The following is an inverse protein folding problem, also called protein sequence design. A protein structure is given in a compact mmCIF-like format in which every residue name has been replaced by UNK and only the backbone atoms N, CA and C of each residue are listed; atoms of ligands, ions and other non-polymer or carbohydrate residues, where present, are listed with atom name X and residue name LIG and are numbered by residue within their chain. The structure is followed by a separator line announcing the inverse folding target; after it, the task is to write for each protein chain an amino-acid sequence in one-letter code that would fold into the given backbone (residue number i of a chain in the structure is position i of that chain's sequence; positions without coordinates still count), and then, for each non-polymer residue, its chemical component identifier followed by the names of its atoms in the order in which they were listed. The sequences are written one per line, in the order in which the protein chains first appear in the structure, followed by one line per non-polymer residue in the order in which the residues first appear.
data_IF_819441783514
#
_entry.id   IF_819441783514
#
_cell.length_a   1.000
_cell.length_b   1.000
_cell.length_c   1.000
_cell.angle_alpha   90.00
_cell.angle_beta   90.00
_cell.angle_gamma   90.00
#
_symmetry.space_group_name_H-M   'P 1'
#
loop_
_entity.id
_entity.type
_entity.pdbx_description
1 polymer ?
#
# COMPACT_ATOMS: atom_id res chain seq x y z
N UNK A 1 -29.08 -10.46 6.78
CA UNK A 1 -28.97 -9.15 7.56
C UNK A 1 -27.67 -9.12 6.61
N UNK A 2 -26.85 -7.78 6.35
CA UNK A 2 -26.08 -7.29 5.21
C UNK A 2 -24.34 -7.90 6.07
N UNK A 3 -23.55 -8.62 5.75
CA UNK A 3 -22.55 -9.36 6.31
C UNK A 3 -21.34 -8.26 5.80
N UNK A 4 -21.46 -7.58 4.47
CA UNK A 4 -19.77 -7.23 3.92
C UNK A 4 -20.32 -5.83 3.40
N UNK A 5 -19.31 -4.86 3.40
CA UNK A 5 -19.29 -3.63 3.26
C UNK A 5 -17.91 -3.51 2.11
N UNK A 6 -18.31 -2.66 1.30
CA UNK A 6 -17.49 -2.43 0.31
C UNK A 6 -17.05 -1.30 0.21
N UNK A 7 -16.18 -0.38 0.71
CA UNK A 7 -15.24 0.70 1.13
C UNK A 7 -14.96 1.29 -0.40
N UNK A 8 -15.30 2.51 -1.08
CA UNK A 8 -14.52 3.05 -2.33
C UNK A 8 -14.48 4.41 -1.61
N UNK A 9 -12.96 4.78 -1.86
CA UNK A 9 -12.32 5.85 -1.70
C UNK A 9 -13.03 6.43 -3.45
N UNK A 10 -13.07 7.60 -3.21
CA UNK A 10 -13.31 8.60 -4.78
C UNK A 10 -13.13 9.50 -4.43
N UNK A 11 -11.95 10.04 -5.32
CA UNK A 11 -11.65 11.42 -5.96
C UNK A 11 -11.72 11.85 -7.47
N UNK A 12 -12.61 12.45 -7.91
CA UNK A 12 -12.74 13.30 -9.25
C UNK A 12 -13.17 12.02 -9.87
N UNK A 13 -13.94 10.95 -9.28
CA UNK A 13 -13.87 10.00 -10.10
C UNK A 13 -15.18 9.33 -10.44
N UNK A 14 -15.93 10.42 -11.22
CA UNK A 14 -17.31 10.31 -11.48
C UNK A 14 -17.22 9.21 -12.71
N UNK A 15 -16.26 9.96 -13.63
CA UNK A 15 -16.25 8.87 -14.92
C UNK A 15 -16.14 7.33 -14.67
N UNK A 16 -15.29 7.18 -13.67
CA UNK A 16 -14.85 5.74 -13.76
C UNK A 16 -15.34 4.55 -12.66
N UNK A 17 -15.79 5.24 -11.73
CA UNK A 17 -17.03 4.72 -10.67
C UNK A 17 -18.12 4.09 -11.31
N UNK A 18 -18.56 4.00 -11.85
CA UNK A 18 -19.70 3.44 -13.06
C UNK A 18 -19.21 2.18 -13.09
N UNK A 19 -18.26 1.65 -13.71
CA UNK A 19 -17.52 0.45 -14.39
C UNK A 19 -17.13 -0.25 -12.84
N UNK A 20 -16.47 0.42 -11.58
CA UNK A 20 -17.10 -0.18 -10.51
C UNK A 20 -18.31 -0.31 -9.81
N UNK A 21 -18.78 0.30 -9.23
CA UNK A 21 -20.20 -0.09 -9.38
C UNK A 21 -20.91 -1.45 -9.87
N UNK A 22 -20.56 -1.01 -11.68
CA UNK A 22 -21.39 -2.11 -12.64
C UNK A 22 -20.87 -3.50 -11.77
N UNK A 23 -19.61 -3.29 -12.19
CA UNK A 23 -18.99 -4.73 -11.44
C UNK A 23 -19.37 -5.89 -9.76
N UNK A 24 -20.10 -4.47 -8.69
CA UNK A 24 -20.36 -4.67 -7.84
C UNK A 24 -22.03 -5.20 -7.87
N UNK A 25 -22.83 -4.79 -9.05
CA UNK A 25 -24.16 -4.91 -9.38
C UNK A 25 -23.90 -6.55 -9.82
N UNK A 26 -23.37 -6.82 -10.61
CA UNK A 26 -23.37 -8.27 -10.75
C UNK A 26 -23.24 -9.59 -10.44
N UNK A 27 -22.63 -9.49 -9.11
CA UNK A 27 -21.52 -9.95 -7.55
C UNK A 27 -23.10 -11.22 -7.30
N UNK A 28 -22.86 -12.30 -7.05
CA UNK A 28 -23.80 -13.17 -6.59
C UNK A 28 -24.51 -12.99 -5.31
N UNK A 29 -23.93 -12.35 -5.04
CA UNK A 29 -24.41 -12.09 -3.10
C UNK A 29 -24.94 -10.40 -3.02
N UNK A 30 -24.76 -9.61 -4.35
CA UNK A 30 -25.25 -8.11 -3.99
C UNK A 30 -25.97 -7.79 -2.36
N UNK A 31 -27.23 -9.07 -2.58
CA UNK A 31 -28.22 -8.29 -1.39
C UNK A 31 -27.62 -8.48 -0.09
N UNK A 32 -26.55 -9.27 0.18
CA UNK A 32 -25.51 -8.96 1.32
C UNK A 32 -24.61 -7.92 1.75
N UNK A 33 -24.48 -7.48 0.40
CA UNK A 33 -23.00 -6.08 0.16
C UNK A 33 -24.04 -5.12 0.74
N UNK A 34 -23.15 -3.81 1.68
CA UNK A 34 -23.69 -2.65 2.00
C UNK A 34 -22.29 -1.76 1.11
N UNK A 35 -22.42 -0.76 0.52
CA UNK A 35 -21.67 0.14 -0.19
C UNK A 35 -21.77 1.35 0.53
N UNK A 36 -20.27 1.79 0.54
CA UNK A 36 -19.87 3.15 1.36
C UNK A 36 -18.98 3.79 0.21
N UNK A 37 -19.44 4.60 -0.45
CA UNK A 37 -18.38 5.88 -1.22
C UNK A 37 -18.09 6.81 -0.17
N UNK A 38 -16.58 6.72 -0.20
CA UNK A 38 -16.40 8.14 0.84
C UNK A 38 -15.13 9.29 -0.66
N UNK A 39 -16.24 10.33 -0.60
CA UNK A 39 -15.83 11.43 -1.35
C UNK A 39 -14.47 11.78 -0.73
N UNK A 40 -13.07 12.38 -1.48
CA UNK A 40 -12.40 12.28 -0.91
C UNK A 40 -11.82 14.38 -1.99
N UNK A 41 -12.83 14.74 -2.46
CA UNK A 41 -12.65 15.92 -3.15
C UNK A 41 -14.56 16.49 -2.73
N UNK A 42 -14.27 17.71 -2.17
CA UNK A 42 -15.29 18.72 -2.00
C UNK A 42 -16.10 18.81 -2.66
N UNK A 43 -15.57 19.08 -4.03
CA UNK A 43 -17.11 19.21 -5.57
C UNK A 43 -17.52 18.26 -5.97
N UNK A 44 -17.02 16.69 -5.48
CA UNK A 44 -17.94 15.82 -6.34
C UNK A 44 -18.91 15.35 -5.66
N UNK A 45 -19.96 15.70 -6.56
CA UNK A 45 -21.25 14.98 -6.46
C UNK A 45 -20.84 13.70 -6.80
N UNK A 46 -21.58 12.46 -6.24
CA UNK A 46 -21.85 11.23 -6.77
C UNK A 46 -23.35 10.92 -6.09
N UNK A 47 -24.41 11.99 -6.44
CA UNK A 47 -26.08 11.31 -5.85
C UNK A 47 -26.59 10.60 -7.17
N UNK A 48 -25.96 10.84 -8.04
CA UNK A 48 -26.48 10.55 -10.13
C UNK A 48 -26.12 8.42 -9.69
N UNK A 49 -25.05 8.15 -8.53
CA UNK A 49 -25.11 6.77 -8.77
C UNK A 49 -26.07 5.60 -7.78
N UNK A 50 -27.07 6.48 -7.30
CA UNK A 50 -28.32 6.17 -6.64
C UNK A 50 -29.77 6.19 -7.41
N UNK A 51 -29.25 6.79 -8.65
CA UNK A 51 -30.66 6.43 -9.97
C UNK A 51 -30.01 5.67 -10.76
N UNK A 52 -28.72 5.71 -10.44
CA UNK A 52 -27.92 4.21 -12.10
C UNK A 52 -28.12 2.98 -11.55
N UNK A 53 -28.04 2.80 -10.67
CA UNK A 53 -27.97 1.54 -9.32
C UNK A 53 -29.08 1.55 -8.52
N UNK A 54 -29.79 1.42 -8.83
CA UNK A 54 -31.31 1.05 -7.43
C UNK A 54 -31.51 0.11 -6.48
N UNK A 55 -30.69 -1.15 -7.18
CA UNK A 55 -30.80 -2.28 -6.72
C UNK A 55 -29.31 -2.13 -5.97
N UNK A 56 -28.32 -1.56 -5.98
CA UNK A 56 -27.33 -1.59 -5.11
C UNK A 56 -27.93 -0.58 -3.42
N UNK A 57 -27.40 -0.97 -2.05
CA UNK A 57 -27.55 -0.31 -1.18
C UNK A 57 -25.97 0.66 -1.07
N UNK A 58 -26.12 1.75 -1.83
CA UNK A 58 -25.12 2.87 -1.48
C UNK A 58 -25.59 4.04 -0.45
N UNK A 59 -24.47 3.94 0.58
CA UNK A 59 -24.30 5.39 1.27
C UNK A 59 -23.33 6.45 0.72
N UNK A 60 -23.30 7.46 0.51
CA UNK A 60 -21.97 8.37 0.47
C UNK A 60 -21.34 9.37 1.48
N UNK A 61 -20.34 9.52 1.65
CA UNK A 61 -20.24 10.08 2.73
C UNK A 61 -19.05 11.06 2.31
N UNK A 62 -19.39 12.35 2.50
CA UNK A 62 -19.13 13.61 1.91
C UNK A 62 -17.57 13.56 2.25
N UNK A 63 -16.46 15.15 2.40
CA UNK A 63 -15.69 15.26 2.60
C UNK A 63 -15.44 16.79 2.79
N UNK A 64 -14.54 17.32 3.72
CA UNK A 64 -14.59 18.75 4.26
C UNK A 64 -13.28 19.65 3.07
N UNK A 65 -12.26 17.98 2.95
CA UNK A 65 -11.12 18.72 2.05
C UNK A 65 -10.92 16.98 1.94
N UNK A 66 -9.13 17.53 0.65
CA UNK A 66 -9.09 16.12 0.40
C UNK A 66 -7.84 15.36 1.08
N UNK A 67 -8.11 14.38 2.13
CA UNK A 67 -7.20 13.74 3.03
C UNK A 67 -6.76 12.67 2.44
N UNK A 68 -6.60 12.22 1.31
CA UNK A 68 -5.98 11.23 0.43
C UNK A 68 -7.04 9.57 0.91
N UNK A 69 -6.54 8.93 -0.32
CA UNK A 69 -7.51 6.75 -0.08
C UNK A 69 -7.42 6.84 1.15
N UNK A 70 -6.32 7.13 1.74
CA UNK A 70 -6.24 6.00 2.94
C UNK A 70 -7.18 6.54 4.00
N UNK A 71 -7.44 8.42 4.52
CA UNK A 71 -7.86 8.37 5.30
C UNK A 71 -9.31 8.42 4.73
N UNK A 72 -9.88 8.28 3.61
CA UNK A 72 -10.95 7.85 2.57
C UNK A 72 -11.67 6.76 2.94
N UNK A 73 -10.61 5.58 2.95
CA UNK A 73 -10.97 4.42 3.35
C UNK A 73 -11.09 3.93 4.59
N UNK A 74 -10.59 5.11 5.42
CA UNK A 74 -10.74 5.11 7.54
C UNK A 74 -12.09 5.29 7.26
N UNK A 75 -12.48 7.00 6.74
CA UNK A 75 -13.83 6.84 7.18
C UNK A 75 -15.38 6.04 6.43
N UNK A 76 -14.78 5.25 5.73
CA UNK A 76 -15.84 4.20 4.91
C UNK A 76 -15.32 2.92 6.20
N UNK A 77 -14.50 2.37 6.69
CA UNK A 77 -14.27 1.85 8.02
C UNK A 77 -14.82 2.25 9.48
N UNK A 78 -14.99 3.23 9.60
CA UNK A 78 -15.55 3.62 10.70
C UNK A 78 -17.41 4.04 10.23
N UNK A 79 -17.25 4.11 9.14
CA UNK A 79 -19.15 3.87 9.16
C UNK A 79 -19.88 2.86 8.85
N UNK A 80 -19.01 1.84 8.58
CA UNK A 80 -18.80 0.28 8.47
C UNK A 80 -20.05 -0.51 10.01
N UNK A 81 -20.95 -1.27 9.26
CA UNK A 81 -21.89 -1.79 10.19
C UNK A 81 -21.74 -2.87 10.14
N UNK A 82 -21.22 -3.26 9.30
CA UNK A 82 -21.07 -5.55 9.03
C UNK A 82 -20.09 -5.88 9.54
N UNK A 83 -20.14 -7.34 9.78
CA UNK A 83 -18.65 -8.09 10.28
C UNK A 83 -17.62 -7.56 9.45
N UNK A 84 -17.38 -7.87 8.16
CA UNK A 84 -16.67 -7.54 7.03
C UNK A 84 -16.73 -6.70 6.33
N UNK A 85 -15.54 -5.90 5.81
CA UNK A 85 -15.38 -4.94 4.59
C UNK A 85 -13.81 -5.64 4.03
N UNK A 86 -14.24 -4.85 2.60
CA UNK A 86 -13.21 -5.27 1.38
C UNK A 86 -13.11 -3.74 0.78
N UNK A 87 -11.90 -3.22 0.32
CA UNK A 87 -11.92 -2.22 -0.65
C UNK A 87 -11.75 -2.19 -1.72
N UNK A 88 -12.62 -1.17 -2.59
CA UNK A 88 -11.69 -1.10 -4.14
C UNK A 88 -11.83 0.11 -4.53
N UNK A 89 -10.83 0.64 -5.35
CA UNK A 89 -10.02 2.02 -5.70
C UNK A 89 -11.48 2.34 -7.06
N UNK A 90 -11.93 3.39 -7.01
CA UNK A 90 -13.19 3.54 -7.90
C UNK A 90 -12.48 3.69 -9.64
N UNK A 91 -11.33 3.06 -9.42
CA UNK A 91 -11.24 3.15 -11.15
C UNK A 91 -10.98 1.82 -11.61
N UNK A 92 -10.81 0.55 -10.39
CA UNK A 92 -11.04 -0.93 -10.34
C UNK A 92 -12.37 -1.32 -10.60
N UNK A 93 -12.02 -2.57 -10.65
CA UNK A 93 -13.46 -3.49 -10.78
C UNK A 93 -13.03 -5.44 -10.09
N UNK A 94 -14.07 -5.39 -9.37
CA UNK A 94 -14.04 -7.20 -8.74
C UNK A 94 -14.14 -7.91 -10.32
N UNK A 95 -13.31 -8.78 -10.58
CA UNK A 95 -12.63 -9.76 -11.72
C UNK A 95 -13.58 -10.74 -11.91
N UNK A 96 -14.58 -11.20 -11.38
CA UNK A 96 -16.21 -11.58 -11.95
C UNK A 96 -17.28 -11.73 -10.84
N UNK A 97 -18.28 -12.51 -11.47
CA UNK A 97 -19.23 -12.12 -10.84
C UNK A 97 -19.43 -13.16 -9.18
N UNK A 98 -18.24 -13.61 -9.25
CA UNK A 98 -18.49 -14.85 -7.80
C UNK A 98 -17.25 -13.73 -6.64
N UNK A 99 -16.24 -13.08 -7.08
CA UNK A 99 -15.40 -13.04 -6.46
C UNK A 99 -15.50 -12.42 -4.46
N UNK A 100 -16.75 -11.65 -4.43
CA UNK A 100 -17.18 -11.41 -3.44
C UNK A 100 -17.52 -12.46 -2.40
N UNK A 101 -18.22 -13.06 -2.97
CA UNK A 101 -18.39 -14.88 -2.64
C UNK A 101 -17.40 -15.76 -2.05
N UNK A 102 -16.29 -15.90 -3.00
CA UNK A 102 -15.21 -16.23 -3.06
C UNK A 102 -14.86 -15.93 -1.93
N UNK A 103 -14.13 -14.65 -1.24
CA UNK A 103 -13.39 -13.84 -0.47
C UNK A 103 -14.63 -14.63 0.83
N UNK A 104 -15.60 -14.13 1.06
CA UNK A 104 -16.54 -14.89 1.66
C UNK A 104 -16.36 -16.17 2.33
N UNK A 105 -16.08 -17.16 1.17
CA UNK A 105 -16.13 -18.15 1.30
C UNK A 105 -14.81 -19.03 1.68
N UNK A 106 -13.88 -17.92 2.14
CA UNK A 106 -12.16 -17.87 2.49
C UNK A 106 -12.43 -18.37 4.15
N UNK A 107 -13.21 -17.22 4.79
CA UNK A 107 -13.68 -17.32 6.08
C UNK A 107 -13.35 -18.75 6.92
N UNK A 108 -12.50 -18.81 7.84
CA UNK A 108 -12.62 -19.66 8.77
C UNK A 108 -12.86 -19.60 10.19
N UNK A 109 -12.42 -20.23 10.96
CA UNK A 109 -12.29 -20.03 12.74
C UNK A 109 -11.18 -19.35 12.46
N UNK A 110 -11.23 -18.04 13.69
CA UNK A 110 -9.87 -17.28 13.71
C UNK A 110 -9.29 -16.47 12.68
N UNK A 111 -10.05 -16.52 11.07
CA UNK A 111 -9.94 -15.98 9.85
C UNK A 111 -10.28 -14.58 10.71
N UNK A 112 -8.96 -13.73 10.32
CA UNK A 112 -9.11 -12.12 10.82
C UNK A 112 -8.90 -11.22 9.32
N UNK A 113 -8.82 -12.14 8.55
CA UNK A 113 -7.84 -11.52 6.55
C UNK A 113 -8.52 -12.90 5.64
N UNK A 114 -9.17 -12.77 4.68
CA UNK A 114 -9.15 -12.98 3.58
C UNK A 114 -8.41 -12.51 2.60
N UNK A 115 -7.56 -13.11 1.68
CA UNK A 115 -6.51 -12.48 0.50
C UNK A 115 -6.55 -13.40 -0.73
N UNK A 116 -7.49 -13.00 -1.98
CA UNK A 116 -7.67 -13.73 -3.07
C UNK A 116 -6.53 -13.19 -3.88
N UNK A 117 -6.52 -13.67 -4.72
CA UNK A 117 -5.46 -13.03 -6.20
C UNK A 117 -6.11 -12.19 -6.99
N UNK A 118 -5.32 -10.73 -6.97
CA UNK A 118 -5.60 -9.49 -8.31
C UNK A 118 -4.81 -9.96 -9.38
N UNK A 119 -5.39 -9.40 -10.37
CA UNK A 119 -4.73 -9.10 -11.48
C UNK A 119 -4.30 -8.23 -12.27
N UNK A 120 -3.61 -7.62 -12.52
CA UNK A 120 -3.06 -6.42 -12.80
C UNK A 120 -3.17 -5.76 -14.26
N UNK A 121 -3.65 -5.23 -15.15
CA UNK A 121 -3.39 -4.60 -16.11
C UNK A 121 -1.91 -4.29 -16.68
N UNK A 122 -1.09 -4.85 -17.36
CA UNK A 122 0.15 -4.57 -17.42
C UNK A 122 0.25 -4.32 -18.91
N UNK A 123 -0.39 -4.32 -19.81
CA UNK A 123 -0.23 -3.37 -21.70
C UNK A 123 -1.63 -3.57 -21.78
N UNK A 124 -1.89 -2.23 -22.27
CA UNK A 124 -3.18 -2.13 -23.05
C UNK A 124 -2.68 -1.80 -24.51
N UNK A 125 -3.32 -2.53 -25.16
CA UNK A 125 -3.47 -1.86 -27.08
C UNK A 125 -4.25 -2.43 -28.06
N UNK A 126 -4.45 -2.33 -28.77
CA UNK A 126 -5.92 -2.40 -30.16
C UNK A 126 -6.34 -3.85 -30.16
N UNK A 127 -5.03 -4.56 -29.79
CA UNK A 127 -5.48 -6.15 -30.16
C UNK A 127 -5.96 -6.57 -28.64
N UNK A 128 -6.01 -5.84 -27.47
CA UNK A 128 -6.38 -6.55 -26.34
C UNK A 128 -5.70 -5.85 -25.12
N UNK A 129 -6.11 -6.51 -23.73
CA UNK A 129 -5.51 -6.42 -22.43
C UNK A 129 -4.20 -7.44 -22.08
N UNK A 130 -3.43 -7.09 -21.44
CA UNK A 130 -1.94 -8.79 -20.89
C UNK A 130 -2.20 -8.00 -19.13
N UNK A 131 -2.91 -9.48 -18.50
CA UNK A 131 -3.16 -9.20 -17.12
C UNK A 131 -1.96 -10.07 -16.88
N UNK A 132 -1.42 -9.76 -15.82
CA UNK A 132 -0.54 -10.27 -14.82
C UNK A 132 -1.02 -10.71 -13.34
N UNK A 133 -1.22 -11.61 -13.14
CA UNK A 133 -1.63 -12.11 -11.46
C UNK A 133 -0.63 -11.81 -10.73
N UNK A 134 -0.82 -11.32 -9.73
CA UNK A 134 -0.21 -10.68 -8.27
C UNK A 134 -0.85 -11.75 -7.05
N UNK A 135 -0.21 -12.77 -6.73
CA UNK A 135 -0.85 -13.38 -5.72
C UNK A 135 0.33 -13.48 -4.67
N UNK A 136 1.28 -12.51 -4.83
CA UNK A 136 2.20 -12.51 -3.76
C UNK A 136 1.83 -12.58 -2.14
N UNK A 137 1.69 -13.18 -1.45
CA UNK A 137 1.36 -13.53 -0.10
C UNK A 137 2.20 -12.60 0.55
N UNK A 138 1.57 -11.16 1.03
CA UNK A 138 2.32 -10.27 1.89
C UNK A 138 2.24 -8.38 1.41
N UNK A 139 1.79 -8.67 -0.27
CA UNK A 139 1.49 -7.48 -0.90
C UNK A 139 1.34 -6.09 -0.20
N UNK A 140 1.29 -5.54 0.13
CA UNK A 140 1.47 -4.42 0.97
C UNK A 140 -0.45 -3.35 0.94
N UNK A 141 -0.58 -3.95 -0.57
CA UNK A 141 -2.00 -2.99 -1.05
C UNK A 141 -3.38 -3.88 -0.64
N UNK A 142 -4.31 -3.30 -0.48
CA UNK A 142 -5.66 -3.76 0.17
C UNK A 142 -6.36 -4.31 -1.16
N UNK A 143 -5.65 -4.62 -2.43
CA UNK A 143 -6.66 -5.01 -3.02
C UNK A 143 -6.73 -6.74 -3.03
N UNK A 144 -8.22 -7.30 -3.35
CA UNK A 144 -8.82 -8.27 -3.45
C UNK A 144 -8.58 -8.83 -1.98
N UNK A 145 -9.02 -8.37 -0.63
CA UNK A 145 -8.85 -8.43 0.58
C UNK A 145 -9.90 -8.52 1.46
N UNK A 146 -10.61 -8.99 2.24
CA UNK A 146 -11.85 -8.98 3.08
C UNK A 146 -11.09 -9.15 4.39
N UNK A 147 -11.63 -8.14 5.37
CA UNK A 147 -10.90 -7.81 6.55
C UNK A 147 -12.31 -7.82 7.61
N UNK A 148 -12.09 -8.41 9.09
CA UNK A 148 -12.73 -8.43 9.88
C UNK A 148 -12.73 -7.29 10.75
N UNK A 149 -14.19 -6.58 10.57
CA UNK A 149 -13.79 -5.20 11.10
C UNK A 149 -13.80 -5.29 12.90
N UNK A 150 -14.52 -6.47 13.50
CA UNK A 150 -14.25 -6.65 15.18
C UNK A 150 -12.85 -6.30 15.19
N UNK A 151 -11.47 -7.15 14.58
CA UNK A 151 -10.54 -7.37 14.91
C UNK A 151 -9.42 -6.06 14.63
N UNK A 152 -9.99 -5.09 13.64
CA UNK A 152 -9.17 -3.63 13.46
C UNK A 152 -9.64 -3.58 14.16
N UNK A 153 -11.14 -3.10 14.48
CA UNK A 153 -11.08 -1.91 15.88
C UNK A 153 -10.90 -2.16 17.22
N UNK A 154 -10.95 -3.60 17.28
CA UNK A 154 -10.18 -3.81 18.75
C UNK A 154 -8.78 -3.73 18.97
N UNK A 155 -8.13 -3.92 17.96
CA UNK A 155 -6.61 -3.82 17.87
C UNK A 155 -6.29 -2.45 17.22
N UNK A 156 -7.17 -1.37 17.16
CA UNK A 156 -6.50 0.10 16.29
C UNK A 156 -6.00 0.34 15.65
N UNK A 157 -6.36 -0.84 14.22
CA UNK A 157 -5.61 -0.87 13.14
C UNK A 157 -6.39 0.23 12.31
N UNK A 158 -5.78 0.86 11.96
CA UNK A 158 -5.93 2.38 11.10
C UNK A 158 -4.88 2.69 10.14
N UNK A 159 -6.05 3.12 9.01
CA UNK A 159 -5.20 4.02 7.96
C UNK A 159 -4.89 5.35 8.19
N UNK A 160 -3.45 5.74 7.51
CA UNK A 160 -3.39 6.81 8.28
C UNK A 160 -3.28 7.79 7.21
N UNK A 161 -2.93 9.13 7.31
CA UNK A 161 -2.91 10.23 6.53
C UNK A 161 -1.96 9.80 5.26
N UNK A 162 -0.45 9.14 4.86
CA UNK A 162 -0.44 8.98 4.11
C UNK A 162 -0.53 9.46 2.81
N UNK A 163 0.37 9.60 1.94
CA UNK A 163 -0.74 9.79 0.59
C UNK A 163 0.24 8.75 -0.60
N UNK A 164 0.96 7.96 -0.02
CA UNK A 164 1.52 6.83 -0.48
C UNK A 164 1.70 5.85 0.59
N UNK A 165 1.40 4.50 0.28
CA UNK A 165 2.21 3.34 1.17
C UNK A 165 0.92 3.12 2.55
N UNK A 166 -0.39 4.13 2.28
CA UNK A 166 -0.52 3.74 3.40
C UNK A 166 -1.53 2.52 3.78
N UNK A 167 -1.96 2.09 2.82
CA UNK A 167 -2.24 0.50 2.55
C UNK A 167 -0.68 -0.21 3.12
N UNK A 168 0.14 -0.28 2.96
CA UNK A 168 1.26 -1.11 3.40
C UNK A 168 1.38 -0.70 4.88
N UNK A 169 1.10 0.35 5.47
CA UNK A 169 1.15 0.93 6.85
C UNK A 169 -0.15 -0.11 7.57
N UNK A 170 -1.37 -0.29 6.81
CA UNK A 170 -2.46 -0.68 7.76
C UNK A 170 -2.07 -2.68 7.69
N UNK A 171 -1.47 -2.99 6.67
CA UNK A 171 -1.49 -3.96 6.26
C UNK A 171 -0.35 -4.74 6.73
N UNK A 172 0.84 -4.53 7.33
CA UNK A 172 1.75 -4.64 7.96
C UNK A 172 1.75 -4.36 9.63
N UNK A 173 0.63 -3.69 9.78
CA UNK A 173 -0.32 -3.62 11.54
C UNK A 173 -0.56 -4.73 11.84
N UNK A 174 -1.22 -5.30 10.78
CA UNK A 174 -2.56 -6.51 10.82
C UNK A 174 -1.33 -7.87 10.88
N UNK A 175 -0.86 -8.31 9.88
CA UNK A 175 0.69 -9.21 9.94
C UNK A 175 1.61 -8.78 11.59
N UNK A 176 1.84 -8.22 11.92
CA UNK A 176 2.85 -8.06 12.83
C UNK A 176 1.94 -8.52 14.37
N UNK A 177 0.67 -7.77 14.48
CA UNK A 177 -0.60 -7.64 15.79
C UNK A 177 -0.76 -9.79 15.78
N UNK A 178 -0.81 -9.87 14.47
CA UNK A 178 -1.14 -11.49 14.83
C UNK A 178 0.05 -12.51 14.81
N UNK A 179 1.08 -12.11 14.76
CA UNK A 179 2.15 -13.11 15.24
C UNK A 179 2.26 -14.13 16.19
N UNK A 180 2.42 -15.34 17.07
CA UNK A 180 2.17 -15.57 17.78
C UNK A 180 0.69 -15.60 18.55
N UNK A 181 -0.28 -15.16 17.78
CA UNK A 181 -1.82 -15.50 17.83
C UNK A 181 -2.75 -16.42 17.68
N UNK A 182 -3.95 -16.65 17.81
CA UNK A 182 -4.47 -17.63 17.40
C UNK A 182 -5.26 -17.48 15.94
N UNK A 183 -5.21 -15.49 15.70
CA UNK A 183 -5.80 -15.57 14.41
C UNK A 183 -4.74 -15.48 13.03
N UNK A 184 -5.50 -15.91 11.85
CA UNK A 184 -4.79 -16.40 10.96
C UNK A 184 -5.23 -15.50 9.85
N UNK A 185 -4.44 -15.44 8.21
CA UNK A 185 -5.22 -14.63 7.35
C UNK A 185 -5.17 -16.01 6.24
N UNK A 186 -6.30 -15.92 5.72
CA UNK A 186 -6.34 -17.26 5.04
C UNK A 186 -6.20 -16.66 3.34
N UNK A 187 -5.76 -17.31 2.61
CA UNK A 187 -5.36 -17.22 1.11
C UNK A 187 -6.36 -18.00 0.11
N UNK A 188 -6.57 -17.71 -0.68
CA UNK A 188 -7.84 -18.63 -1.61
C UNK A 188 -6.51 -18.05 -3.05
N UNK A 189 -6.62 -19.25 -4.26
CA UNK A 189 -6.45 -18.94 -5.55
C UNK A 189 -7.42 -18.44 -6.73
N UNK A 190 -8.20 -17.64 -5.92
CA UNK A 190 -9.44 -17.39 -7.39
C UNK A 190 -9.00 -15.31 -7.16
N UNK A 191 -8.96 -15.77 -8.39
CA UNK A 191 -8.70 -13.94 -8.94
C UNK A 191 -10.42 -13.29 -8.51
N UNK A 192 -10.36 -12.64 -7.84
CA UNK A 192 -10.90 -11.62 -7.31
C UNK A 192 -11.19 -9.74 -7.99
N UNK A 193 -10.03 -9.52 -8.21
CA UNK A 193 -9.67 -8.26 -8.67
C UNK A 193 -9.03 -7.64 -9.54
N UNK A 194 -8.91 -6.97 -10.41
CA UNK A 194 -8.46 -6.19 -11.61
C UNK A 194 -8.16 -4.50 -11.66
N UNK A 195 -6.74 -4.60 -10.67
CA UNK A 195 -5.97 -3.67 -10.96
C UNK A 195 -6.26 -2.89 -12.12
N UNK A 196 -6.75 -1.58 -12.94
CA UNK A 196 -7.00 -1.41 -13.92
C UNK A 196 -5.97 -0.45 -14.38
N UNK A 197 -5.51 -0.29 -15.65
CA UNK A 197 -4.62 0.68 -16.66
C UNK A 197 -5.32 1.60 -16.50
N UNK A 198 -5.38 3.15 -16.34
CA UNK A 198 -6.10 4.39 -17.38
C UNK A 198 -6.53 5.49 -16.65
N UNK A 199 -6.83 5.46 -15.08
CA UNK A 199 -6.83 6.98 -14.20
C UNK A 199 -5.92 8.00 -14.73
N UNK A 200 -6.28 8.89 -15.49
CA UNK A 200 -5.22 10.52 -15.90
C UNK A 200 -4.61 10.60 -14.55
N UNK A 201 -5.05 10.23 -12.93
CA UNK A 201 -4.68 10.61 -11.87
C UNK A 201 -4.31 9.28 -11.12
N UNK A 202 -3.62 8.53 -11.89
CA UNK A 202 -2.93 6.95 -10.90
C UNK A 202 -2.00 8.02 -10.41
N UNK A 203 -1.61 7.53 -8.53
CA UNK A 203 0.00 7.93 -8.21
C UNK A 203 1.05 7.52 -9.02
N UNK A 204 0.36 5.33 -9.14
CA UNK A 204 1.23 4.91 -9.45
C UNK A 204 1.79 5.02 -10.99
N UNK A 205 1.31 5.64 -11.53
CA UNK A 205 1.64 5.84 -13.27
C UNK A 205 3.39 5.73 -13.20
N UNK A 206 3.78 4.78 -13.98
CA UNK A 206 5.00 4.90 -13.81
C UNK A 206 5.42 4.89 -15.43
N UNK A 207 6.26 5.82 -15.39
CA UNK A 207 7.10 6.15 -16.80
C UNK A 207 7.89 7.19 -16.78
N UNK A 208 9.25 7.53 -17.69
CA UNK A 208 10.70 8.24 -17.23
C UNK A 208 9.63 8.92 -18.75
N UNK A 209 10.37 10.07 -18.33
CA UNK A 209 10.25 11.60 -19.33
C UNK A 209 11.54 11.35 -20.45
N UNK A 210 11.90 11.87 -21.50
CA UNK A 210 12.82 12.38 -21.98
C UNK A 210 14.07 12.15 -21.59
N UNK A 211 14.26 12.73 -20.66
CA UNK A 211 15.62 12.61 -19.34
C UNK A 211 15.22 12.24 -18.66
N UNK A 212 15.03 10.71 -18.71
CA UNK A 212 15.20 9.47 -17.54
C UNK A 212 14.27 10.19 -16.40
N UNK A 213 13.98 10.99 -16.39
CA UNK A 213 13.29 11.11 -14.83
C UNK A 213 12.16 10.57 -14.56
N UNK A 214 11.57 9.93 -13.62
CA UNK A 214 9.89 9.29 -13.31
C UNK A 214 9.05 10.15 -13.20
N UNK A 215 7.89 9.64 -14.17
CA UNK A 215 6.57 10.68 -14.13
C UNK A 215 5.85 10.24 -13.08
N UNK A 216 6.13 9.66 -12.43
CA UNK A 216 5.45 9.12 -11.02
C UNK A 216 6.35 9.70 -10.13
N UNK A 217 5.62 9.65 -8.95
CA UNK A 217 6.16 10.34 -7.38
C UNK A 217 7.08 9.32 -6.75
N UNK A 218 8.17 8.53 -7.40
CA UNK A 218 8.89 7.50 -7.32
C UNK A 218 9.61 8.17 -5.75
N UNK A 219 9.76 9.45 -5.46
CA UNK A 219 10.22 9.41 -4.10
C UNK A 219 9.07 9.63 -3.37
N UNK A 220 8.09 10.10 -3.51
CA UNK A 220 6.59 9.85 -2.42
C UNK A 220 7.03 8.58 -1.75
N UNK A 221 6.73 7.82 -3.17
CA UNK A 221 6.36 5.73 -2.47
C UNK A 221 7.83 5.47 -1.82
N UNK A 222 9.21 6.04 -1.72
CA UNK A 222 10.04 5.57 -1.38
C UNK A 222 10.22 6.35 0.45
N UNK A 223 9.80 7.57 0.03
CA UNK A 223 9.66 7.67 1.75
C UNK A 223 8.57 7.59 2.28
N UNK A 224 7.08 7.11 1.96
CA UNK A 224 6.28 6.83 2.24
C UNK A 224 6.08 5.32 3.27
N UNK A 225 6.79 4.36 1.63
CA UNK A 225 7.03 3.05 2.47
C UNK A 225 8.10 3.05 3.52
N UNK A 226 9.08 4.37 3.92
CA UNK A 226 9.89 4.78 4.99
C UNK A 226 9.22 4.89 6.23
N UNK A 227 8.27 5.70 5.97
CA UNK A 227 7.72 6.44 7.22
C UNK A 227 6.42 5.22 7.21
N UNK A 228 5.97 4.36 6.62
CA UNK A 228 4.78 3.52 7.01
C UNK A 228 5.28 2.30 7.86
N UNK A 229 6.50 1.95 7.44
CA UNK A 229 7.14 0.83 8.20
C UNK A 229 7.37 1.59 9.78
N UNK A 230 8.05 2.24 9.50
CA UNK A 230 8.64 3.07 10.63
C UNK A 230 7.15 3.17 11.55
N UNK A 231 5.96 3.74 11.15
CA UNK A 231 4.93 3.57 12.12
C UNK A 231 4.47 2.69 12.75
N UNK A 232 4.46 1.85 11.33
CA UNK A 232 3.49 0.19 11.47
C UNK A 232 5.17 -1.00 12.76
N UNK A 233 6.10 -0.61 12.90
CA UNK A 233 7.22 -1.21 14.09
C UNK A 233 6.78 0.02 14.84
N UNK A 234 6.89 0.96 15.09
CA UNK A 234 6.05 1.72 16.34
C UNK A 234 5.14 1.39 17.56
N UNK A 235 4.04 1.35 16.32
CA UNK A 235 2.20 0.68 16.78
C UNK A 235 2.71 -0.75 17.39
N UNK A 236 3.12 -1.37 16.65
CA UNK A 236 3.35 -3.11 16.93
C UNK A 236 4.00 -3.22 18.24
N UNK A 237 5.40 -2.60 18.21
CA UNK A 237 5.69 -2.78 19.73
C UNK A 237 5.58 -1.65 20.92
N UNK A 238 4.63 -0.87 20.57
CA UNK A 238 3.62 -0.67 21.76
C UNK A 238 3.15 -1.86 22.51
N UNK A 239 2.36 -2.63 21.56
CA UNK A 239 1.25 -3.68 22.09
C UNK A 239 2.40 -5.15 22.29
N UNK A 240 3.15 -5.28 21.75
CA UNK A 240 4.34 -6.20 22.37
C UNK A 240 5.55 -5.81 22.00
N UNK A 241 6.80 -5.42 22.52
CA UNK A 241 8.19 -4.87 22.76
C UNK A 241 8.98 -5.94 22.27
N UNK A 242 8.72 -7.43 22.84
CA UNK A 242 9.61 -8.10 22.30
C UNK A 242 9.34 -9.30 20.94
N UNK A 243 8.15 -9.06 20.77
CA UNK A 243 8.02 -10.09 19.54
C UNK A 243 9.16 -9.95 18.56
N UNK A 244 9.83 -11.05 18.07
CA UNK A 244 10.72 -11.49 17.09
C UNK A 244 10.23 -11.35 15.51
N UNK A 245 8.91 -11.03 15.34
CA UNK A 245 8.23 -10.68 13.93
C UNK A 245 8.18 -9.51 13.81
N UNK A 246 8.38 -8.56 15.02
CA UNK A 246 8.68 -7.00 14.28
C UNK A 246 10.02 -7.10 14.15
N UNK A 247 10.90 -7.46 14.64
CA UNK A 247 12.64 -7.37 14.64
C UNK A 247 13.04 -7.70 13.55
N UNK A 248 12.27 -9.18 12.93
CA UNK A 248 12.26 -9.73 11.79
C UNK A 248 11.85 -8.44 11.25
N UNK A 249 10.66 -8.05 10.65
CA UNK A 249 10.15 -6.91 9.79
C UNK A 249 10.76 -5.96 9.91
N UNK A 250 11.15 -5.68 10.91
CA UNK A 250 12.24 -4.47 10.67
C UNK A 250 13.70 -4.65 10.14
N UNK A 251 14.69 -5.84 10.20
CA UNK A 251 15.43 -6.23 9.48
C UNK A 251 15.56 -6.30 7.97
N UNK A 252 14.17 -7.06 7.40
CA UNK A 252 13.37 -7.23 6.47
C UNK A 252 13.58 -5.64 5.62
N UNK A 253 12.98 -4.69 6.40
CA UNK A 253 13.13 -3.41 5.68
C UNK A 253 14.69 -2.53 5.66
N UNK A 254 15.60 -2.89 6.78
CA UNK A 254 16.60 -2.37 6.45
C UNK A 254 17.40 -2.85 5.31
N UNK A 255 16.62 -4.24 5.20
CA UNK A 255 17.56 -5.12 3.83
C UNK A 255 16.94 -4.45 2.81
N UNK A 256 15.75 -3.93 2.56
CA UNK A 256 15.05 -3.97 1.68
C UNK A 256 15.67 -2.52 1.09
N UNK A 257 15.85 -1.33 2.50
CA UNK A 257 16.84 -0.38 2.15
C UNK A 257 17.93 -0.11 1.28
N UNK A 258 18.80 -1.26 1.38
CA UNK A 258 20.15 -1.44 0.67
C UNK A 258 19.23 -1.43 -0.82
N UNK A 259 19.24 -2.63 -0.87
CA UNK A 259 18.31 -3.28 -2.61
C UNK A 259 18.22 -1.69 -3.43
N UNK A 260 16.96 -0.97 -2.08
CA UNK A 260 16.70 -0.05 -3.60
C UNK A 260 17.43 1.15 -3.61
N UNK A 261 18.21 1.15 -2.16
CA UNK A 261 19.70 2.30 -2.75
C UNK A 261 20.32 1.74 -3.59
N UNK A 262 21.21 0.44 -3.88
CA UNK A 262 21.48 -0.25 -5.14
C UNK A 262 20.82 0.53 -6.76
N UNK A 263 19.81 -0.10 -6.32
CA UNK A 263 19.08 -0.34 -7.72
C UNK A 263 18.64 1.49 -8.21
N UNK A 264 18.82 2.16 -7.15
CA UNK A 264 18.58 3.58 -7.49
C UNK A 264 19.73 3.83 -7.85
N UNK A 265 20.85 3.88 -7.20
CA UNK A 265 22.10 4.16 -8.19
C UNK A 265 22.68 3.74 -9.53
N UNK A 266 21.99 2.62 -9.59
CA UNK A 266 22.38 1.86 -11.36
C UNK A 266 21.38 2.89 -12.06
N UNK A 267 20.06 2.84 -11.53
CA UNK A 267 18.70 3.20 -12.69
C UNK A 267 17.84 4.67 -12.52
N UNK A 268 18.05 5.02 -11.14
CA UNK A 268 17.86 6.60 -10.95
C UNK A 268 18.69 6.96 -9.97
N UNK A 269 19.95 7.62 -10.23
CA UNK A 269 20.86 8.69 -9.27
C UNK A 269 20.15 9.57 -9.03
N UNK A 270 19.53 10.17 -9.19
CA UNK A 270 19.05 11.77 -8.65
C UNK A 270 18.59 11.38 -7.41
N UNK A 271 18.01 10.23 -6.91
CA UNK A 271 17.47 10.06 -5.94
C UNK A 271 18.44 9.25 -4.80
N UNK A 272 19.66 8.77 -5.11
CA UNK A 272 20.57 8.20 -3.69
C UNK A 272 20.46 8.63 -3.10
N UNK A 273 20.63 10.10 -2.76
CA UNK A 273 20.60 10.94 -1.62
C UNK A 273 19.71 11.30 -0.83
N UNK A 274 18.24 10.60 -1.60
CA UNK A 274 17.08 10.81 -0.67
C UNK A 274 16.83 9.15 -0.06
N UNK A 275 17.40 7.98 -1.25
CA UNK A 275 17.58 6.85 -0.52
C UNK A 275 18.41 6.83 0.83
N UNK A 276 19.53 7.09 0.36
CA UNK A 276 20.19 7.16 1.71
C UNK A 276 19.74 7.76 3.09
N UNK A 277 19.13 9.00 2.38
CA UNK A 277 18.56 9.53 4.00
C UNK A 277 17.22 8.76 4.54
N UNK A 278 16.46 7.83 3.69
CA UNK A 278 15.31 7.18 4.27
C UNK A 278 16.04 6.14 5.05
N UNK A 279 17.15 5.73 4.35
CA UNK A 279 17.67 4.46 5.23
C UNK A 279 18.51 5.01 6.78
N UNK A 280 19.16 5.93 6.33
CA UNK A 280 19.56 6.81 7.96
C UNK A 280 17.93 6.84 8.65
N UNK A 281 17.13 7.26 8.39
CA UNK A 281 16.05 7.44 9.25
C UNK A 281 15.60 6.58 9.89
N UNK A 282 15.19 5.32 9.17
CA UNK A 282 14.94 3.92 9.55
C UNK A 282 16.01 3.66 10.81
N UNK A 283 16.98 3.56 10.07
CA UNK A 283 18.28 2.86 10.79
C UNK A 283 18.13 3.68 12.54
N UNK A 284 17.72 5.26 12.32
CA UNK A 284 17.71 5.84 13.99
C UNK A 284 16.60 5.33 14.26
N UNK A 285 15.40 5.47 14.22
CA UNK A 285 14.15 5.23 14.49
C UNK A 285 13.69 3.60 14.86
N UNK A 286 13.90 2.99 14.07
CA UNK A 286 13.71 1.55 14.62
C UNK A 286 14.74 0.87 14.64
N UNK A 287 15.83 0.68 13.54
CA UNK A 287 16.83 -0.23 13.74
C UNK A 287 17.80 -0.42 14.19
N UNK A 288 18.62 0.76 15.04
CA UNK A 288 19.25 0.74 16.13
C UNK A 288 19.25 -0.15 17.24
N UNK A 289 17.72 0.09 17.47
CA UNK A 289 17.57 -0.30 18.68
C UNK A 289 16.88 -1.99 18.86
N UNK A 290 17.28 -2.50 17.64
CA UNK A 290 17.60 -4.41 17.44
C UNK A 290 18.66 -4.88 16.74
N UNK A 291 19.27 -4.03 17.01
CA UNK A 291 20.65 -4.45 15.86
C UNK A 291 21.53 -5.08 16.82
N UNK A 292 21.66 -4.93 17.82
CA UNK A 292 22.38 -6.00 18.94
C UNK A 292 21.85 -7.48 18.73
N UNK A 293 20.24 -7.25 18.51
CA UNK A 293 19.61 -8.74 18.83
C UNK A 293 19.67 -9.76 17.27
N UNK A 294 20.28 -8.75 16.41
CA UNK A 294 19.86 -9.50 15.14
C UNK A 294 21.35 -10.64 14.96
N UNK A 295 20.92 -11.87 14.57
CA UNK A 295 22.16 -13.06 14.43
C UNK A 295 22.25 -12.64 13.10
N UNK A 296 23.94 -13.14 12.71
CA UNK A 296 24.42 -13.21 11.18
C UNK A 296 23.45 -14.00 10.24
N UNK A 297 23.10 -14.71 10.88
CA UNK A 297 22.30 -15.97 10.47
C UNK A 297 20.68 -15.50 10.14
N UNK A 298 20.12 -14.63 10.51
CA UNK A 298 19.02 -14.13 10.34
C UNK A 298 19.22 -12.76 9.25
N UNK A 299 20.02 -12.27 9.55
CA UNK A 299 20.42 -11.20 8.94
C UNK A 299 20.86 -11.65 6.70
N UNK A 300 21.82 -12.84 6.86
CA UNK A 300 22.03 -13.55 5.79
C UNK A 300 20.61 -14.03 5.14
N UNK A 301 19.83 -14.95 5.95
CA UNK A 301 18.78 -15.46 5.32
C UNK A 301 17.87 -14.46 4.95
N UNK A 302 17.52 -13.08 5.48
CA UNK A 302 16.80 -12.51 4.96
C UNK A 302 17.31 -11.37 3.72
N UNK A 303 18.53 -11.24 3.74
CA UNK A 303 19.28 -10.70 2.59
C UNK A 303 19.21 -12.04 1.14
N UNK A 304 19.55 -13.04 1.51
CA UNK A 304 19.40 -13.90 0.30
C UNK A 304 17.56 -14.20 0.17
N UNK A 305 16.76 -13.99 0.88
CA UNK A 305 15.48 -14.01 0.57
C UNK A 305 15.19 -12.94 -0.77
N UNK A 306 15.73 -11.78 -0.38
CA UNK A 306 15.18 -10.19 -1.00
C UNK A 306 16.06 -10.39 -2.05
N UNK A 307 17.07 -10.71 -1.83
CA UNK A 307 18.05 -10.91 -2.93
C UNK A 307 17.34 -11.80 -4.27
N UNK A 308 17.06 -12.71 -3.95
CA UNK A 308 16.50 -13.27 -4.78
C UNK A 308 14.71 -12.62 -5.27
N UNK A 309 14.11 -12.35 -4.38
CA UNK A 309 12.72 -11.35 -4.52
C UNK A 309 12.78 -10.28 -5.99
N UNK A 310 13.86 -9.62 -5.33
CA UNK A 310 14.36 -8.31 -6.37
C UNK A 310 15.62 -8.47 -7.43
N UNK A 311 15.81 -10.16 -7.81
CA UNK A 311 16.64 -10.40 -8.71
C UNK A 311 16.23 -10.01 -10.64
N UNK A 312 14.93 -9.92 -10.80
CA UNK A 312 14.29 -9.39 -11.96
C UNK A 312 14.59 -7.61 -11.55
N UNK A 313 14.39 -7.08 -10.89
CA UNK A 313 15.06 -5.50 -10.86
C UNK A 313 16.18 -5.21 -11.01
N UNK A 314 16.74 -5.91 -9.74
CA UNK A 314 18.44 -5.84 -9.79
C UNK A 314 19.01 -6.64 -11.49
N UNK A 315 18.79 -6.87 -12.12
CA UNK A 315 19.28 -7.96 -13.45
C UNK A 315 20.08 -6.68 -14.08
N UNK A 316 21.43 -7.54 -14.76
CA UNK A 316 22.52 -6.67 -14.89
C UNK A 316 22.99 -5.19 -13.97
N UNK A 317 22.32 -5.42 -12.76
CA UNK A 317 23.41 -4.30 -11.80
C UNK A 317 24.04 -5.24 -11.05
N UNK A 318 25.59 -4.78 -11.09
CA UNK A 318 26.64 -5.19 -9.97
C UNK A 318 26.27 -4.15 -8.78
N UNK A 319 26.13 -4.41 -7.81
CA UNK A 319 26.13 -3.16 -6.94
C UNK A 319 27.58 -2.87 -6.53
N UNK A 320 27.65 -1.24 -6.57
CA UNK A 320 28.55 -0.54 -6.14
C UNK A 320 29.30 -0.41 -4.87
N UNK A 321 28.33 -0.96 -3.93
CA UNK A 321 28.41 -1.10 -2.29
C UNK A 321 28.26 -2.44 -2.15
N UNK A 322 29.16 -3.26 -0.89
CA UNK A 322 28.37 -4.04 -0.09
C UNK A 322 27.25 -3.62 0.67
N UNK A 323 26.77 -4.71 1.25
CA UNK A 323 25.69 -4.60 2.42
C UNK A 323 26.51 -4.07 3.61
N UNK A 324 27.63 -4.47 3.87
CA UNK A 324 28.48 -3.88 4.99
C UNK A 324 28.91 -2.36 5.09
N UNK A 325 29.06 -2.22 3.51
CA UNK A 325 29.67 -1.19 3.25
C UNK A 325 28.64 -0.03 3.63
N UNK A 326 27.36 -0.24 3.06
CA UNK A 326 25.64 0.73 3.36
C UNK A 326 25.99 0.66 4.65
N UNK A 327 25.60 -0.06 5.46
CA UNK A 327 25.33 -0.11 6.81
C UNK A 327 26.63 0.88 7.71
N UNK A 328 27.79 0.76 7.10
CA UNK A 328 28.59 1.73 7.98
C UNK A 328 28.93 2.81 7.48
N UNK A 329 28.07 3.09 6.11
CA UNK A 329 27.84 5.03 5.77
C UNK A 329 26.30 5.08 6.37
N UNK A 330 25.29 4.83 6.34
CA UNK A 330 23.83 4.54 7.05
C UNK A 330 24.59 5.32 9.00
N UNK A 331 25.33 4.49 9.44
CA UNK A 331 25.77 4.49 10.92
C UNK A 331 26.34 6.03 10.98
N UNK A 332 27.69 6.13 9.93
CA UNK A 332 28.47 7.10 10.25
C UNK A 332 28.21 8.45 9.97
N UNK A 333 26.98 8.70 9.16
CA UNK A 333 26.50 9.69 8.35
C UNK A 333 25.53 10.46 9.48
N UNK A 334 25.76 11.81 10.14
CA UNK A 334 24.49 12.30 10.47
C UNK A 334 23.61 12.76 10.35
N UNK A 335 22.37 12.20 11.00
CA UNK A 335 21.47 12.48 10.37
C UNK A 335 20.32 13.67 11.27
N UNK A 336 19.76 14.47 10.72
CA UNK A 336 19.22 16.14 10.83
C UNK A 336 17.97 16.19 10.43
N UNK A 337 17.37 14.81 10.56
CA UNK A 337 15.90 14.67 10.29
C UNK A 337 15.19 15.68 9.00
N UNK A 338 13.69 16.65 9.33
CA UNK A 338 13.42 17.04 7.79
C UNK A 338 14.42 18.40 7.78
N UNK A 339 15.36 18.68 8.57
CA UNK A 339 15.68 19.64 7.88
C UNK A 339 17.56 19.24 6.07
N UNK A 340 17.15 18.01 6.83
CA UNK A 340 18.43 17.02 5.92
C UNK A 340 17.49 16.89 4.65
N UNK A 341 16.57 16.14 5.00
CA UNK A 341 15.07 16.07 3.62
C UNK A 341 15.16 17.10 3.09
N UNK A 342 14.52 18.61 3.55
CA UNK A 342 14.51 19.72 2.53
C UNK A 342 15.56 20.08 2.07
N UNK A 343 16.96 19.55 2.32
CA UNK A 343 18.04 20.17 1.42
C UNK A 343 18.24 19.12 0.48
N UNK A 344 17.99 17.98 0.77
CA UNK A 344 18.14 17.18 -0.30
C UNK A 344 17.43 17.38 -1.48
N UNK A 345 15.83 17.82 -1.29
CA UNK A 345 14.36 17.31 -1.86
C UNK A 345 14.92 18.99 -2.67
N UNK A 346 15.47 20.06 -1.96
CA UNK A 346 15.32 21.48 -2.78
C UNK A 346 16.48 21.11 -4.16
N UNK A 347 17.59 20.02 -4.50
CA UNK A 347 18.05 20.02 -5.07
C UNK A 347 17.83 19.00 -6.38
N UNK A 348 16.62 18.40 -6.34
CA UNK A 348 16.02 17.63 -7.08
C UNK A 348 15.19 18.69 -8.47
N UNK A 349 15.31 17.99 -9.67
CA UNK A 349 14.60 19.08 -10.72
C UNK A 349 13.58 19.61 -10.21
N UNK A 350 13.10 20.70 -10.75
CA UNK A 350 12.00 21.79 -10.18
C UNK A 350 10.44 20.73 -10.78
N UNK A 351 10.35 20.18 -11.69
CA UNK A 351 9.50 19.14 -11.91
C UNK A 351 8.92 18.02 -11.17
N UNK A 352 10.31 17.38 -10.62
CA UNK A 352 9.66 16.51 -9.59
C UNK A 352 8.84 17.07 -8.30
N UNK A 353 9.25 18.56 -7.73
CA UNK A 353 8.31 19.14 -6.93
C UNK A 353 7.57 19.17 -7.32
N UNK A 354 6.97 20.23 -8.50
CA UNK A 354 5.65 20.50 -9.33
C UNK A 354 5.31 18.96 -9.36
N UNK A 355 5.08 18.05 -9.53
CA UNK A 355 4.51 16.59 -9.27
C UNK A 355 3.90 16.83 -8.39
N UNK A 356 4.87 16.85 -7.14
CA UNK A 356 4.02 16.64 -5.44
C UNK A 356 3.44 17.40 -5.16
N UNK A 357 3.67 19.02 -5.70
CA UNK A 357 2.70 19.85 -4.94
C UNK A 357 1.37 19.93 -5.98
N UNK A 358 1.37 18.98 -7.15
CA UNK A 358 0.04 18.86 -8.18
C UNK A 358 -0.63 17.48 -7.23
N UNK A 359 -0.37 16.62 -6.55
CA UNK A 359 -0.62 15.75 -6.07
C UNK A 359 -1.00 16.22 -4.51
N UNK A 360 -0.76 17.47 -3.93
CA UNK A 360 -0.65 17.39 -2.77
C UNK A 360 0.20 16.90 -1.45
N UNK A 361 1.11 16.46 -2.10
CA UNK A 361 2.26 15.80 -1.29
C UNK A 361 3.25 16.76 -0.47
N UNK A 362 3.08 18.07 -0.55
CA UNK A 362 4.03 19.11 -0.13
C UNK A 362 4.27 19.66 1.18
N UNK A 363 3.33 18.43 2.17
CA UNK A 363 3.37 18.23 3.69
C UNK A 363 3.80 17.15 4.31
N UNK A 364 4.97 17.15 4.61
CA UNK A 364 5.01 15.77 5.33
C UNK A 364 5.62 16.67 6.59
#
# INVERSE_FOLDING_TARGET
MKNITIGIPAYKAQKHIIDCLASIQIQSIKKDISIIIASDCVDDDYSFVKEKFPELDISILPCKENTGAGLARQRALDACKTDWITFIDSDDVFFNPMAIEMLRGGIRQNTIEVQGVFLQEVEKNPMGVRLAPRNDVGHPWVFGRLYNVKFLKDNGIRFSELRAMEDGEFNWKIRMVIDGSPFNINVINEAVYLWRIGSEHSITRTGVDKDGIPQYNYDLCQIGATIASIRASKFCKQKNPFNGAIDRFITEMMVGQYFTYVECLAKKPIFAKQNLFNAKRFYHECYKDIESRISDKILTDIYTMQRGQKAQDLLGIIPEISFFEFMSKVKKEKYEGEEELKRIRAKLPKRVIENDLKTGVATF
#
